data_IF_714586332368
#
_entry.id   IF_714586332368
#
_cell.length_a   1.000
_cell.length_b   1.000
_cell.length_c   1.000
_cell.angle_alpha   90.00
_cell.angle_beta   90.00
_cell.angle_gamma   90.00
#
_symmetry.space_group_name_H-M   'P 1'
#
loop_
_entity.id
_entity.type
_entity.pdbx_description
1 polymer ?
#
# COMPACT_ATOMS: atom_id res chain seq x y z
N UNK A 1 -17.85 -12.71 -11.57
CA UNK A 1 -17.16 -11.69 -12.05
C UNK A 1 -15.41 -12.83 -12.31
N UNK A 2 -14.62 -12.19 -13.55
CA UNK A 2 -13.79 -13.17 -13.70
C UNK A 2 -12.71 -12.63 -13.04
N UNK A 3 -12.29 -14.01 -12.07
CA UNK A 3 -11.22 -14.23 -10.86
C UNK A 3 -10.26 -13.77 -11.64
N UNK A 4 -9.17 -12.38 -11.52
CA UNK A 4 -7.82 -12.59 -11.96
C UNK A 4 -6.91 -13.55 -11.52
N UNK A 5 -6.16 -14.39 -12.33
CA UNK A 5 -5.32 -15.28 -11.90
C UNK A 5 -3.62 -14.44 -11.49
N UNK A 6 -3.86 -14.53 -10.26
CA UNK A 6 -2.36 -14.25 -9.56
C UNK A 6 -1.86 -15.45 -9.64
N UNK A 7 -0.24 -15.19 -9.46
CA UNK A 7 0.89 -15.92 -9.74
C UNK A 7 1.82 -15.17 -8.99
N UNK A 8 2.71 -15.98 -8.30
CA UNK A 8 4.33 -15.24 -7.76
C UNK A 8 4.74 -14.79 -8.70
N UNK A 9 6.02 -14.01 -8.42
CA UNK A 9 7.09 -13.76 -9.65
C UNK A 9 8.18 -13.70 -8.61
N UNK A 10 9.57 -13.65 -9.81
CA UNK A 10 10.63 -13.56 -9.50
C UNK A 10 10.89 -12.00 -8.79
N UNK A 11 10.38 -11.09 -9.29
CA UNK A 11 10.58 -9.93 -9.04
C UNK A 11 10.04 -9.04 -7.42
N UNK A 12 8.56 -9.55 -7.44
CA UNK A 12 8.41 -9.67 -6.02
C UNK A 12 8.84 -10.84 -5.26
N UNK A 13 9.31 -11.65 -5.24
CA UNK A 13 9.93 -12.78 -4.36
C UNK A 13 11.40 -11.91 -3.54
N UNK A 14 12.30 -11.32 -4.84
CA UNK A 14 13.27 -10.16 -4.81
C UNK A 14 13.26 -9.01 -3.88
N UNK A 15 11.98 -8.78 -3.92
CA UNK A 15 11.56 -7.17 -2.99
C UNK A 15 11.36 -7.95 -2.08
N UNK A 16 10.88 -8.79 -1.73
CA UNK A 16 9.96 -9.37 -0.28
C UNK A 16 11.57 -9.66 0.65
N UNK A 17 12.60 -10.49 -0.42
CA UNK A 17 14.07 -11.16 0.18
C UNK A 17 14.36 -9.64 0.85
N UNK A 18 14.81 -8.74 -0.70
CA UNK A 18 15.52 -7.50 -0.01
C UNK A 18 15.04 -6.69 1.58
N UNK A 19 13.79 -6.98 1.83
CA UNK A 19 13.49 -5.89 3.02
C UNK A 19 13.17 -6.85 4.39
N UNK A 20 13.08 -7.88 3.71
CA UNK A 20 13.57 -9.48 5.47
C UNK A 20 15.02 -8.78 5.75
N UNK A 21 16.27 -9.28 4.68
CA UNK A 21 17.19 -8.92 4.80
C UNK A 21 17.86 -7.26 5.72
N UNK A 22 17.11 -6.50 5.07
CA UNK A 22 17.40 -5.33 5.59
C UNK A 22 16.47 -4.91 7.04
N UNK A 23 15.28 -5.54 7.13
CA UNK A 23 15.12 -5.33 8.34
C UNK A 23 15.73 -6.30 9.40
N UNK A 24 16.15 -7.30 9.02
CA UNK A 24 16.97 -8.29 10.26
C UNK A 24 15.93 -8.57 11.45
N UNK A 25 16.67 -9.02 12.38
CA UNK A 25 15.41 -9.35 13.54
C UNK A 25 14.92 -8.44 14.14
N UNK A 26 14.94 -7.10 13.81
CA UNK A 26 14.22 -6.04 14.51
C UNK A 26 12.80 -5.93 13.75
N UNK A 27 12.78 -6.27 12.59
CA UNK A 27 11.15 -6.41 12.19
C UNK A 27 11.28 -4.95 11.47
N UNK A 28 12.38 -4.02 11.18
CA UNK A 28 12.06 -2.84 11.49
C UNK A 28 13.43 -2.20 10.35
N UNK A 29 13.16 -1.24 9.35
CA UNK A 29 13.74 -0.03 8.55
C UNK A 29 14.12 0.81 8.70
N UNK A 30 15.62 1.11 8.52
CA UNK A 30 15.78 2.73 8.20
C UNK A 30 15.57 2.93 7.21
N UNK A 31 14.42 3.40 6.76
CA UNK A 31 13.35 3.58 5.44
C UNK A 31 14.22 4.86 4.56
N UNK A 32 14.51 6.28 5.40
CA UNK A 32 14.93 7.28 4.62
C UNK A 32 15.78 7.91 5.58
N UNK A 33 16.71 8.75 5.37
CA UNK A 33 17.84 9.45 5.88
C UNK A 33 16.85 10.35 7.18
N UNK A 34 17.46 10.25 8.84
CA UNK A 34 16.75 11.20 9.19
C UNK A 34 15.09 11.07 9.94
N UNK A 35 15.08 10.09 9.41
CA UNK A 35 13.07 9.29 10.04
C UNK A 35 13.43 8.11 10.64
N UNK A 36 12.24 8.14 11.59
CA UNK A 36 12.39 6.92 12.48
C UNK A 36 12.24 5.66 11.76
N UNK A 37 13.11 5.05 11.53
CA UNK A 37 12.64 3.41 10.99
C UNK A 37 11.27 2.49 11.20
N UNK A 38 10.92 2.49 10.04
CA UNK A 38 9.67 2.13 10.23
C UNK A 38 9.17 0.72 10.21
N UNK A 39 8.05 -0.08 10.79
CA UNK A 39 8.01 -2.05 10.17
C UNK A 39 8.29 -2.02 9.19
N UNK A 40 8.61 -3.46 8.56
CA UNK A 40 8.96 -4.01 7.63
C UNK A 40 7.74 -3.75 6.29
N UNK A 41 6.90 -4.14 6.63
CA UNK A 41 5.45 -4.10 5.76
C UNK A 41 4.70 -2.71 5.48
N UNK A 42 5.42 -1.36 6.27
CA UNK A 42 5.42 -0.05 5.82
C UNK A 42 6.39 -0.21 4.86
N UNK A 43 7.78 -0.63 4.79
CA UNK A 43 8.26 -0.15 4.07
C UNK A 43 8.77 -1.02 2.53
N UNK A 44 8.08 -2.28 2.74
CA UNK A 44 7.84 -2.72 2.00
C UNK A 44 6.65 -2.04 0.83
N UNK A 45 5.51 -1.47 1.50
CA UNK A 45 4.23 -1.12 0.55
C UNK A 45 4.91 0.46 0.13
N UNK A 46 5.52 0.94 0.94
CA UNK A 46 6.21 2.44 0.68
C UNK A 46 6.81 2.24 -0.79
N UNK A 47 7.71 1.23 -0.60
CA UNK A 47 9.01 1.35 -1.84
C UNK A 47 8.09 0.20 -3.19
N UNK A 48 7.57 -0.48 -3.04
CA UNK A 48 7.24 -1.32 -4.34
C UNK A 48 5.84 -0.63 -4.40
N UNK A 49 4.87 -0.52 -4.09
CA UNK A 49 3.50 -0.70 -3.94
C UNK A 49 2.90 0.61 -3.91
N UNK A 50 3.00 1.58 -2.99
CA UNK A 50 2.66 2.99 -2.90
C UNK A 50 3.10 4.54 -4.02
N UNK A 51 4.57 4.02 -3.84
CA UNK A 51 5.14 5.14 -4.51
C UNK A 51 5.61 5.06 -6.00
N UNK A 52 5.48 4.00 -6.41
CA UNK A 52 5.27 3.74 -7.95
C UNK A 52 4.05 3.94 -8.63
N UNK A 53 3.32 4.00 -7.88
CA UNK A 53 1.51 3.65 -8.28
C UNK A 53 0.78 5.33 -8.15
N UNK A 54 1.46 6.18 -6.85
CA UNK A 54 0.52 7.56 -6.47
C UNK A 54 0.92 8.14 -7.09
N UNK A 55 2.63 8.15 -7.55
CA UNK A 55 2.82 9.22 -8.15
C UNK A 55 3.48 10.52 -7.32
N UNK A 56 4.49 11.74 -7.57
CA UNK A 56 4.96 12.30 -6.79
C UNK A 56 4.59 13.95 -7.10
N UNK A 57 3.76 14.84 -6.08
CA UNK A 57 4.22 16.34 -6.76
C UNK A 57 4.50 16.90 -5.42
N UNK A 58 5.87 17.71 -5.27
CA UNK A 58 6.61 18.62 -5.05
C UNK A 58 5.82 19.53 -4.36
N UNK A 59 4.84 20.12 -5.22
CA UNK A 59 3.79 21.46 -4.98
C UNK A 59 2.83 21.05 -4.80
N UNK A 60 2.43 21.36 -3.42
CA UNK A 60 0.52 21.39 -3.43
C UNK A 60 -0.22 21.81 -4.63
N UNK A 61 -1.18 21.09 -4.67
CA UNK A 61 -2.10 21.01 -5.99
C UNK A 61 -3.31 20.84 -5.26
N UNK A 62 -4.71 21.47 -6.13
CA UNK A 62 -5.72 21.06 -5.38
C UNK A 62 -6.56 19.78 -6.64
N UNK A 63 -6.59 19.00 -5.46
CA UNK A 63 -7.29 17.67 -6.07
C UNK A 63 -8.97 17.88 -6.30
N UNK A 64 -9.44 18.48 -7.29
CA UNK A 64 -10.78 18.39 -7.61
C UNK A 64 -11.52 17.28 -7.92
N UNK A 65 -11.20 16.31 -8.21
CA UNK A 65 -11.61 14.70 -8.26
C UNK A 65 -11.44 13.84 -6.59
N UNK A 66 -10.90 14.28 -5.76
CA UNK A 66 -11.43 14.11 -4.19
C UNK A 66 -12.41 14.68 -4.09
N UNK A 67 -13.20 14.19 -3.28
CA UNK A 67 -14.99 14.70 -2.95
C UNK A 67 -14.90 14.46 -1.11
N UNK A 68 -15.05 15.57 -0.67
CA UNK A 68 -14.58 16.74 -1.39
C UNK A 68 -13.30 17.10 -1.73
N UNK A 69 -13.16 18.03 -2.57
CA UNK A 69 -12.00 18.76 -3.15
C UNK A 69 -11.00 18.91 -1.88
N UNK A 70 -9.58 18.63 -2.04
CA UNK A 70 -8.74 18.80 -1.23
C UNK A 70 -7.55 19.42 -1.55
N UNK A 71 -6.57 20.01 -0.88
CA UNK A 71 -5.21 20.29 -1.33
C UNK A 71 -4.31 19.13 -1.11
N UNK A 72 -3.50 18.43 -2.29
CA UNK A 72 -2.86 17.28 -2.07
C UNK A 72 -1.25 17.41 -2.09
N UNK A 73 -0.56 16.87 -1.68
CA UNK A 73 1.16 17.07 -2.22
C UNK A 73 1.53 15.86 -2.05
N UNK A 74 2.64 15.70 -2.54
CA UNK A 74 3.60 14.50 -2.58
C UNK A 74 2.97 13.26 -3.06
N UNK A 75 3.48 11.90 -2.13
CA UNK A 75 2.53 10.56 -3.36
C UNK A 75 0.92 10.67 -2.33
N UNK A 76 0.04 11.82 -2.77
CA UNK A 76 -1.37 11.37 -2.40
C UNK A 76 -1.54 12.16 -1.03
N UNK A 77 -0.64 12.93 0.11
CA UNK A 77 -1.10 13.46 1.00
C UNK A 77 -1.80 14.43 1.54
N UNK A 78 -2.92 14.55 2.18
CA UNK A 78 -3.41 15.60 2.09
C UNK A 78 -3.56 16.21 3.77
N UNK A 79 -2.80 15.59 4.47
CA UNK A 79 -2.79 16.16 6.08
C UNK A 79 -2.35 17.92 5.97
N UNK A 80 -3.02 18.26 6.66
CA UNK A 80 -2.36 20.02 6.92
C UNK A 80 -1.58 20.50 5.75
N UNK A 81 -2.23 20.22 4.10
CA UNK A 81 -1.90 20.97 3.22
C UNK A 81 -2.70 21.83 3.23
N UNK A 82 -1.86 22.92 2.29
CA UNK A 82 -2.36 24.47 2.07
C UNK A 82 -1.72 24.86 0.66
N UNK A 83 -2.75 25.90 -0.30
CA UNK A 83 -2.16 26.51 -1.01
C UNK A 83 -0.29 27.21 -0.87
N UNK A 84 0.13 26.85 -1.73
CA UNK A 84 1.44 27.65 -2.14
C UNK A 84 2.09 26.42 -1.19
N UNK A 85 2.27 25.58 -0.88
CA UNK A 85 2.80 24.34 -0.10
C UNK A 85 4.01 23.80 -0.92
N UNK A 86 4.49 23.80 -0.91
CA UNK A 86 6.15 23.28 -1.14
C UNK A 86 6.86 22.47 -0.89
N UNK A 87 7.37 21.06 -0.90
CA UNK A 87 7.62 19.99 -0.02
C UNK A 87 9.60 19.25 -0.87
N UNK A 88 10.45 18.98 -0.24
CA UNK A 88 11.25 18.26 -0.83
C UNK A 88 11.35 16.69 -0.87
N UNK A 89 11.61 16.36 -1.76
CA UNK A 89 11.96 15.18 -1.95
C UNK A 89 11.91 13.73 -0.65
N UNK A 90 12.92 14.33 0.40
CA UNK A 90 12.89 13.87 1.57
C UNK A 90 12.21 14.18 2.38
N UNK A 91 11.26 15.16 2.66
CA UNK A 91 10.49 15.51 3.31
C UNK A 91 9.25 14.89 2.63
N UNK A 92 8.72 14.51 1.43
CA UNK A 92 7.45 13.76 1.11
C UNK A 92 7.87 12.43 1.45
N UNK A 93 9.36 11.80 1.47
CA UNK A 93 9.14 10.24 2.11
C UNK A 93 9.13 10.29 3.26
N UNK A 94 9.44 11.35 4.19
CA UNK A 94 8.87 11.25 5.85
C UNK A 94 7.53 11.39 5.77
N UNK A 95 7.30 12.70 5.19
CA UNK A 95 5.60 12.68 5.59
C UNK A 95 4.52 10.86 5.04
N UNK A 96 4.86 10.52 3.65
CA UNK A 96 4.32 9.36 3.42
C UNK A 96 4.76 8.62 4.48
N UNK A 97 5.94 7.83 4.57
CA UNK A 97 6.30 6.81 5.88
C UNK A 97 5.74 7.14 6.91
N UNK A 98 5.31 8.18 7.83
CA UNK A 98 4.89 8.57 8.94
C UNK A 98 3.29 8.34 8.61
N UNK A 99 2.74 8.83 7.84
CA UNK A 99 1.30 8.59 7.46
C UNK A 99 0.53 7.26 7.10
N UNK A 100 1.98 6.70 6.63
CA UNK A 100 1.25 5.31 6.49
C UNK A 100 1.77 4.56 7.90
N UNK A 101 2.32 4.69 8.62
CA UNK A 101 2.24 4.13 9.98
C UNK A 101 1.35 4.18 11.08
N UNK A 102 1.29 6.10 11.41
CA UNK A 102 0.05 6.68 12.04
C UNK A 102 -1.25 6.15 11.92
N UNK A 103 -1.68 6.35 10.57
CA UNK A 103 -2.96 6.64 10.36
C UNK A 103 -3.63 5.50 9.44
N UNK A 104 -2.82 4.39 8.96
CA UNK A 104 -3.08 3.87 7.92
C UNK A 104 -2.74 2.35 8.94
N UNK A 105 -1.77 1.63 9.18
CA UNK A 105 -1.22 0.28 9.52
C UNK A 105 -1.65 0.51 10.68
N UNK A 106 -1.78 1.45 11.65
CA UNK A 106 -2.12 1.10 13.43
C UNK A 106 -3.64 0.68 12.97
N UNK A 107 -4.88 1.60 12.53
CA UNK A 107 -5.99 1.07 11.81
C UNK A 107 -6.34 -0.27 11.80
N UNK A 108 -5.52 -0.71 10.42
CA UNK A 108 -5.35 -2.45 10.07
C UNK A 108 -4.68 -3.34 11.22
N UNK A 109 -4.14 -3.15 12.06
CA UNK A 109 -3.44 -3.50 13.10
C UNK A 109 -4.85 -4.16 14.03
N UNK A 110 -5.48 -3.13 14.34
CA UNK A 110 -6.29 -3.08 15.24
C UNK A 110 -8.05 -3.45 14.76
N UNK A 111 -8.19 -3.86 13.22
CA UNK A 111 -9.09 -4.15 12.83
C UNK A 111 -8.78 -5.61 12.03
N UNK A 112 -7.77 -5.71 12.30
CA UNK A 112 -7.31 -7.64 12.07
C UNK A 112 -6.76 -7.97 13.00
N UNK A 113 -6.97 -8.78 13.79
CA UNK A 113 -6.44 -9.49 15.07
C UNK A 113 -5.10 -9.89 15.29
N UNK A 114 -5.03 -11.10 13.98
CA UNK A 114 -3.98 -11.91 13.62
C UNK A 114 -2.88 -11.40 12.47
N UNK A 115 -3.13 -10.05 12.75
CA UNK A 115 -1.41 -9.07 11.54
C UNK A 115 -0.60 -9.66 11.91
N UNK A 116 0.39 -9.59 12.92
CA UNK A 116 1.75 -10.42 13.12
C UNK A 116 1.77 -11.74 12.83
N UNK A 117 0.71 -12.48 12.88
CA UNK A 117 1.21 -13.56 12.07
C UNK A 117 1.14 -13.66 11.12
N UNK A 118 0.45 -12.55 9.93
CA UNK A 118 0.12 -12.52 8.49
C UNK A 118 1.57 -12.30 8.12
N UNK A 119 1.31 -13.20 6.96
CA UNK A 119 2.47 -12.62 5.60
C UNK A 119 2.95 -11.79 5.55
N UNK A 120 4.27 -11.34 5.19
CA UNK A 120 4.98 -9.71 5.36
C UNK A 120 4.03 -9.05 4.42
N UNK A 121 4.22 -9.91 2.73
CA UNK A 121 3.69 -9.41 1.55
C UNK A 121 2.54 -9.36 1.81
N UNK A 122 1.64 -10.01 2.65
CA UNK A 122 0.23 -9.64 2.66
C UNK A 122 -0.07 -8.85 3.32
N UNK A 123 0.59 -8.31 4.39
CA UNK A 123 0.55 -7.30 5.43
C UNK A 123 1.11 -5.76 4.48
N UNK A 124 2.00 -5.70 3.76
CA UNK A 124 3.07 -5.08 3.05
C UNK A 124 1.00 -4.53 1.88
N UNK A 125 0.96 -5.70 1.34
CA UNK A 125 -0.63 -5.23 0.02
C UNK A 125 -1.78 -4.78 1.01
N UNK A 126 -1.98 -5.34 2.19
CA UNK A 126 -3.12 -4.28 2.99
C UNK A 126 -2.56 -2.56 3.54
N UNK A 127 -1.35 -2.59 3.70
CA UNK A 127 -1.09 -1.58 3.79
C UNK A 127 -1.44 -0.15 2.63
N UNK A 128 -0.59 -0.70 1.25
CA UNK A 128 -1.30 0.16 -0.03
C UNK A 128 -2.50 -0.22 -0.32
N UNK A 129 -3.38 -1.05 0.38
CA UNK A 129 -4.66 -0.97 -0.41
C UNK A 129 -5.57 -0.34 0.21
N UNK A 130 -5.15 0.40 2.11
CA UNK A 130 -5.48 1.01 2.75
C UNK A 130 -5.18 2.59 2.62
N UNK A 131 -4.23 2.72 1.93
CA UNK A 131 -3.66 4.11 1.44
C UNK A 131 -4.65 4.69 0.43
N UNK A 132 -4.96 3.74 -0.63
CA UNK A 132 -5.78 3.86 -1.84
C UNK A 132 -7.17 4.44 -1.80
N UNK A 133 -8.01 3.24 -1.09
CA UNK A 133 -9.32 3.48 -0.79
C UNK A 133 -9.79 3.65 0.80
N UNK A 134 -8.87 4.01 1.62
CA UNK A 134 -8.92 4.74 2.84
C UNK A 134 -9.32 3.02 3.99
N UNK A 135 -8.72 3.29 4.85
CA UNK A 135 -8.79 1.82 6.26
C UNK A 135 -10.56 1.41 6.63
N UNK A 136 -11.42 2.47 6.83
CA UNK A 136 -12.58 2.04 6.53
C UNK A 136 -12.68 1.13 5.07
N UNK A 137 -12.80 1.19 4.26
CA UNK A 137 -12.79 0.19 3.23
C UNK A 137 -12.17 -1.28 3.29
N UNK A 138 -10.82 -0.73 3.47
CA UNK A 138 -10.36 -1.91 4.18
C UNK A 138 -10.58 -2.40 5.26
N UNK A 139 -10.38 -2.63 5.80
CA UNK A 139 -11.23 -3.13 7.28
C UNK A 139 -12.48 -3.58 6.83
N UNK A 140 -13.38 -3.43 6.29
CA UNK A 140 -14.44 -3.89 6.08
C UNK A 140 -15.20 -4.57 4.92
N UNK A 141 -13.60 -4.33 4.11
CA UNK A 141 -13.58 -5.22 2.43
C UNK A 141 -13.77 -7.16 3.20
N UNK A 142 -13.62 -7.39 2.05
CA UNK A 142 -13.79 -8.99 1.73
C UNK A 142 -12.27 -9.68 2.04
N UNK A 143 -11.29 -8.92 1.46
CA UNK A 143 -9.77 -9.06 1.62
C UNK A 143 -9.83 -9.28 3.28
N UNK A 144 -9.82 -8.16 4.00
CA UNK A 144 -9.86 -8.09 5.70
C UNK A 144 -10.40 -9.17 6.37
N UNK A 145 -11.86 -9.85 5.62
CA UNK A 145 -12.43 -10.90 6.59
C UNK A 145 -11.82 -12.28 6.14
N UNK A 146 -11.10 -12.48 4.79
CA UNK A 146 -10.20 -13.45 4.75
C UNK A 146 -9.24 -13.67 5.51
N UNK A 147 -8.43 -12.57 5.29
CA UNK A 147 -7.29 -12.51 5.92
C UNK A 147 -7.55 -12.53 7.46
N UNK A 148 -8.32 -11.93 8.25
CA UNK A 148 -8.56 -12.39 9.78
C UNK A 148 -9.17 -13.70 10.02
N UNK A 149 -9.41 -14.63 8.76
CA UNK A 149 -9.10 -15.97 9.34
C UNK A 149 -8.15 -17.07 8.54
N UNK A 150 -7.08 -16.34 8.45
CA UNK A 150 -5.95 -16.58 7.90
C UNK A 150 -5.91 -17.03 6.18
N UNK A 151 -7.01 -16.83 5.60
CA UNK A 151 -7.47 -17.33 4.06
C UNK A 151 -6.26 -16.53 3.31
N UNK A 152 -5.30 -16.37 3.23
CA UNK A 152 -4.17 -15.37 2.69
C UNK A 152 -4.45 -15.43 1.10
N UNK A 153 -3.81 -16.07 0.91
CA UNK A 153 -4.46 -16.26 -1.04
C UNK A 153 -6.08 -15.47 -1.14
N UNK A 154 -6.77 -16.33 -0.72
CA UNK A 154 -8.18 -15.91 -1.03
C UNK A 154 -8.37 -14.47 -1.13
N UNK A 155 -7.76 -14.11 0.08
CA UNK A 155 -7.54 -12.46 0.44
C UNK A 155 -6.50 -11.43 -0.39
N UNK A 156 -5.81 -12.46 -0.94
CA UNK A 156 -4.65 -11.67 -2.27
C UNK A 156 -6.09 -11.27 -3.39
N UNK A 157 -6.34 -12.73 -3.74
CA UNK A 157 -7.48 -12.71 -5.38
C UNK A 157 -8.76 -11.52 -4.10
N UNK A 158 -9.44 -11.66 -3.87
CA UNK A 158 -10.05 -10.34 -2.65
C UNK A 158 -9.81 -9.19 -3.22
N UNK A 159 -8.84 -8.52 -2.83
CA UNK A 159 -8.49 -7.59 -3.05
C UNK A 159 -8.22 -6.75 -4.86
N UNK A 160 -8.45 -7.54 -5.69
CA UNK A 160 -8.40 -7.47 -6.87
C UNK A 160 -9.79 -6.24 -7.20
N UNK A 161 -10.52 -6.97 -6.51
CA UNK A 161 -11.96 -6.37 -6.71
C UNK A 161 -12.09 -4.74 -6.73
N UNK A 162 -11.06 -3.93 -6.12
CA UNK A 162 -11.16 -2.83 -5.76
C UNK A 162 -10.35 -1.67 -6.99
N UNK A 163 -11.45 -2.36 -8.00
CA UNK A 163 -10.54 -1.82 -9.51
C UNK A 163 -11.16 -0.89 -9.99
N UNK A 164 -12.37 -0.56 -9.44
CA UNK A 164 -13.58 0.93 -10.28
C UNK A 164 -13.35 1.81 -9.33
N UNK A 165 -13.48 3.06 -10.63
CA UNK A 165 -13.97 4.30 -9.64
C UNK A 165 -15.45 4.60 -10.72
N UNK A 166 -16.37 5.55 -9.83
CA UNK A 166 -17.28 5.73 -10.92
C UNK A 166 -17.91 4.93 -11.22
N UNK A 167 -18.28 3.76 -10.73
CA UNK A 167 -19.00 2.31 -11.14
C UNK A 167 -18.41 1.67 -11.97
N UNK A 168 -17.24 2.07 -12.77
CA UNK A 168 -16.82 1.47 -13.71
C UNK A 168 -15.18 1.16 -14.31
N UNK A 169 -14.86 0.10 -14.22
CA UNK A 169 -13.34 -0.32 -13.64
C UNK A 169 -12.65 0.48 -14.61
N UNK A 170 -11.20 0.61 -13.99
CA UNK A 170 -10.31 1.40 -14.27
C UNK A 170 -9.03 0.95 -14.33
N UNK A 171 -8.52 0.95 -15.82
CA UNK A 171 -6.99 -0.11 -16.04
C UNK A 171 -6.22 -0.20 -15.17
N UNK A 172 -6.18 1.11 -14.85
CA UNK A 172 -4.82 1.78 -13.42
C UNK A 172 -5.31 0.82 -12.72
N UNK A 173 -6.10 1.03 -11.73
CA UNK A 173 -6.51 0.61 -10.53
C UNK A 173 -6.25 -1.41 -10.72
N UNK A 174 -7.02 -1.93 -12.13
CA UNK A 174 -6.85 -2.78 -12.07
C UNK A 174 -5.49 -3.52 -12.21
N UNK A 175 -4.76 -3.03 -12.61
CA UNK A 175 -3.04 -3.32 -12.75
C UNK A 175 -2.63 -3.14 -11.42
N UNK A 176 -2.99 -2.17 -10.72
CA UNK A 176 -2.43 -1.97 -8.69
C UNK A 176 -2.65 -3.29 -8.40
N UNK A 177 -3.88 -3.42 -8.35
CA UNK A 177 -4.78 -4.59 -7.68
C UNK A 177 -4.27 -6.00 -8.06
N UNK A 178 -3.39 -6.37 -9.25
CA UNK A 178 -3.61 -7.30 -9.87
C UNK A 178 -1.92 -7.62 -9.81
N UNK A 179 -1.99 -7.97 -11.02
CA UNK A 179 -0.20 -8.03 -11.73
C UNK A 179 0.93 -7.53 -11.50
N UNK A 180 0.28 -6.02 -11.40
CA UNK A 180 0.65 -5.03 -11.99
C UNK A 180 1.23 -4.48 -12.89
N UNK A 181 2.18 -3.94 -13.98
CA UNK A 181 2.43 -3.71 -15.05
C UNK A 181 3.91 -4.10 -15.31
N UNK A 182 4.62 -3.79 -16.81
CA UNK A 182 5.88 -4.38 -16.88
C UNK A 182 6.43 -3.22 -15.96
N UNK A 183 6.36 -2.11 -15.56
CA UNK A 183 8.06 -1.74 -14.76
C UNK A 183 7.24 -1.54 -12.67
N UNK A 184 6.03 -1.74 -12.70
CA UNK A 184 4.71 -1.60 -11.67
C UNK A 184 4.88 -3.20 -11.09
N UNK A 185 5.52 -3.38 -9.65
CA UNK A 185 4.59 -4.91 -8.68
C UNK A 185 3.41 -4.56 -8.58
N UNK A 186 2.46 -5.30 -8.81
CA UNK A 186 1.02 -4.99 -8.32
C UNK A 186 0.58 -5.69 -6.85
N UNK A 187 -0.48 -5.54 -6.12
CA UNK A 187 -0.45 -5.54 -4.83
C UNK A 187 -0.90 -7.57 -5.05
N UNK A 188 -1.69 -7.53 -6.05
CA UNK A 188 -2.03 -8.94 -5.98
C UNK A 188 -0.54 -9.63 -6.15
N UNK A 189 -0.02 -9.31 -7.33
CA UNK A 189 1.35 -9.58 -7.78
C UNK A 189 2.29 -10.03 -6.22
N UNK A 190 2.28 -8.96 -5.60
CA UNK A 190 3.35 -9.01 -3.93
C UNK A 190 2.64 -9.82 -3.21
N UNK A 191 1.66 -9.99 -2.69
CA UNK A 191 1.17 -10.57 -2.08
C UNK A 191 1.24 -12.19 -2.14
N UNK A 192 0.77 -12.86 -3.61
CA UNK A 192 0.99 -14.31 -3.60
C UNK A 192 1.92 -14.38 -3.43
N UNK A 193 3.01 -13.59 -3.98
CA UNK A 193 4.79 -14.23 -4.02
C UNK A 193 4.95 -14.52 -2.72
N UNK A 194 4.75 -14.09 -1.45
CA UNK A 194 4.85 -14.40 0.01
C UNK A 194 4.10 -15.12 0.40
N UNK A 195 3.02 -15.64 -0.03
CA UNK A 195 2.03 -16.83 0.42
C UNK A 195 1.84 -18.13 -0.44
N UNK A 196 3.03 -18.10 -1.83
CA UNK A 196 3.08 -19.12 -2.11
C UNK A 196 4.47 -19.68 -2.46
#
# INVERSE_FOLDING_TARGET
MATIKLTASKRAKTAIAAVIVAAGAGGTIALFPGTPPVPDDVALAVQVLVKPWEGRSLRAYYDTVAKPAVWTICDGDTTNVRPGMVETPAGCDKRLATKIVRDYRGKLVACIANWNRAPLSWRAMMNSLAWNIGTGAACGSTAARLGRAGRWLESCVAATAFNRAGGRMVVGLANRRGMGDASRIGEGELCVSGVL
#
